data_IF_325162927400
#
_entry.id   IF_325162927400
#
_cell.length_a   1.000
_cell.length_b   1.000
_cell.length_c   1.000
_cell.angle_alpha   90.00
_cell.angle_beta   90.00
_cell.angle_gamma   90.00
#
_symmetry.space_group_name_H-M   'P 1'
#
loop_
_entity.id
_entity.type
_entity.pdbx_description
1 polymer ?
#
# COMPACT_ATOMS: atom_id res chain seq x y z
N UNK A 1 -5.40 -4.52 -25.04
CA UNK A 1 -5.64 -5.11 -23.76
C UNK A 1 -5.11 -6.50 -23.61
N UNK A 2 -4.24 -6.83 -22.80
CA UNK A 2 -3.97 -8.26 -22.74
C UNK A 2 -4.71 -8.80 -21.36
N UNK A 3 -5.27 -10.02 -22.02
CA UNK A 3 -6.68 -10.12 -20.63
C UNK A 3 -5.82 -11.98 -20.29
N UNK A 4 -6.86 -11.49 -19.05
CA UNK A 4 -5.50 -13.00 -17.90
C UNK A 4 -6.57 -14.27 -18.64
N UNK A 5 -6.12 -15.80 -18.44
CA UNK A 5 -6.60 -15.92 -18.78
C UNK A 5 -8.39 -16.56 -17.99
N UNK A 6 -9.12 -15.89 -17.32
CA UNK A 6 -10.27 -15.89 -17.24
C UNK A 6 -11.10 -15.21 -17.81
N UNK A 7 -10.23 -14.45 -18.59
CA UNK A 7 -10.99 -12.91 -19.45
C UNK A 7 -11.14 -11.80 -18.71
N UNK A 8 -10.68 -11.70 -17.84
CA UNK A 8 -10.67 -10.61 -16.70
C UNK A 8 -9.18 -9.56 -17.34
N UNK A 9 -9.33 -8.17 -17.32
CA UNK A 9 -7.58 -7.13 -17.27
C UNK A 9 -6.78 -7.77 -16.59
N UNK A 10 -5.79 -7.63 -17.23
CA UNK A 10 -4.85 -8.38 -16.73
C UNK A 10 -3.71 -7.31 -15.71
N UNK A 11 -3.62 -7.25 -14.50
CA UNK A 11 -2.98 -6.45 -13.20
C UNK A 11 -1.84 -6.33 -13.58
N UNK A 12 -1.55 -5.77 -12.47
CA UNK A 12 0.01 -5.04 -12.27
C UNK A 12 0.57 -6.31 -11.87
N UNK A 13 0.40 -6.83 -10.69
CA UNK A 13 0.75 -7.84 -10.17
C UNK A 13 0.61 -9.56 -11.09
N UNK A 14 -0.01 -9.37 -12.11
CA UNK A 14 0.03 -10.46 -12.99
C UNK A 14 1.89 -10.08 -13.99
N UNK A 15 2.63 -11.36 -13.62
CA UNK A 15 3.71 -10.96 -14.47
C UNK A 15 3.71 -11.90 -15.98
N UNK A 16 4.47 -11.17 -16.43
CA UNK A 16 4.52 -11.52 -18.21
C UNK A 16 4.88 -13.17 -18.19
N UNK A 17 4.12 -13.88 -19.04
CA UNK A 17 4.39 -15.12 -19.50
C UNK A 17 6.06 -15.42 -19.50
N UNK A 18 6.78 -14.88 -20.05
CA UNK A 18 8.23 -15.11 -20.22
C UNK A 18 9.37 -15.02 -18.79
N UNK A 19 8.08 -14.56 -17.54
CA UNK A 19 8.94 -14.55 -16.37
C UNK A 19 8.49 -15.63 -15.48
N UNK A 20 8.75 -16.90 -16.18
CA UNK A 20 7.95 -18.68 -15.34
C UNK A 20 8.71 -18.65 -14.17
N UNK A 21 10.58 -18.47 -14.46
CA UNK A 21 11.15 -19.18 -13.62
C UNK A 21 11.27 -18.21 -12.68
N UNK A 22 11.67 -17.18 -13.03
CA UNK A 22 11.73 -16.15 -11.64
C UNK A 22 10.70 -15.81 -10.85
N UNK A 23 9.60 -15.91 -11.39
CA UNK A 23 8.09 -15.85 -10.92
C UNK A 23 7.91 -16.88 -10.03
N UNK A 24 8.28 -18.04 -10.24
CA UNK A 24 8.42 -19.28 -9.75
C UNK A 24 8.97 -19.09 -7.70
N UNK A 25 10.53 -18.86 -8.25
CA UNK A 25 11.28 -18.10 -7.66
C UNK A 25 10.65 -17.14 -6.37
N UNK A 26 9.73 -16.19 -6.65
CA UNK A 26 9.17 -15.54 -6.11
C UNK A 26 8.10 -15.64 -5.41
N UNK A 27 6.78 -16.37 -6.19
CA UNK A 27 5.90 -17.28 -5.24
C UNK A 27 6.24 -18.10 -4.32
N UNK A 28 7.37 -19.11 -4.09
CA UNK A 28 8.00 -19.95 -3.41
C UNK A 28 8.31 -19.32 -2.14
N UNK A 29 8.98 -17.55 -2.42
CA UNK A 29 9.32 -16.62 -0.95
C UNK A 29 7.63 -16.45 -0.47
N UNK A 30 6.74 -16.07 -0.99
CA UNK A 30 5.08 -16.14 -0.73
C UNK A 30 5.00 -17.27 0.18
N UNK A 31 4.90 -18.31 -0.28
CA UNK A 31 4.47 -19.76 0.42
C UNK A 31 4.98 -20.13 1.80
N UNK A 32 6.09 -19.54 1.64
CA UNK A 32 7.22 -19.44 2.92
C UNK A 32 6.49 -18.28 3.81
N UNK A 33 6.19 -17.28 3.13
CA UNK A 33 5.07 -16.61 4.46
C UNK A 33 3.45 -16.92 4.84
N UNK A 34 3.47 -18.04 4.05
CA UNK A 34 1.86 -18.56 4.24
C UNK A 34 0.92 -18.47 2.96
N UNK A 35 1.20 -17.95 2.06
CA UNK A 35 0.47 -17.20 1.12
C UNK A 35 0.13 -18.71 0.33
N UNK A 36 -1.26 -18.55 -0.42
CA UNK A 36 -1.66 -19.92 -1.23
C UNK A 36 -1.80 -18.97 -2.95
N UNK A 37 -1.90 -20.18 -3.25
CA UNK A 37 -1.74 -19.32 -5.32
C UNK A 37 -3.08 -18.98 -5.17
N UNK A 38 -4.31 -19.39 -4.88
CA UNK A 38 -5.67 -18.32 -4.75
C UNK A 38 -5.51 -17.53 -4.56
N UNK A 39 -4.66 -17.17 -3.55
CA UNK A 39 -4.81 -15.85 -2.54
C UNK A 39 -3.97 -14.76 -3.26
N UNK A 40 -2.42 -15.43 -4.69
CA UNK A 40 -1.21 -14.58 -4.97
C UNK A 40 -2.25 -14.35 -6.24
N UNK A 41 -3.39 -15.04 -6.79
CA UNK A 41 -4.32 -15.09 -7.97
C UNK A 41 -5.33 -13.65 -7.74
N UNK A 42 -4.99 -12.89 -6.42
CA UNK A 42 -6.07 -12.24 -6.10
C UNK A 42 -5.20 -10.28 -6.73
N UNK A 43 -6.33 -9.45 -6.12
CA UNK A 43 -5.60 -8.28 -6.85
C UNK A 43 -4.48 -8.19 -5.74
N UNK A 44 -3.97 -7.45 -5.67
CA UNK A 44 -2.83 -6.96 -4.42
C UNK A 44 -3.01 -5.72 -4.20
N UNK A 45 -3.60 -5.59 -2.92
CA UNK A 45 -3.97 -3.96 -2.62
C UNK A 45 -3.03 -3.92 -1.18
N UNK A 46 -2.28 -2.75 -1.77
CA UNK A 46 -1.63 -2.04 -0.74
C UNK A 46 -2.04 -1.54 0.50
N UNK A 47 -1.89 -2.05 1.54
CA UNK A 47 -2.65 -0.78 2.87
C UNK A 47 -1.37 0.23 3.68
N UNK A 48 -1.76 1.28 3.29
CA UNK A 48 -0.34 1.89 3.43
C UNK A 48 -0.87 2.90 5.10
N UNK A 49 -0.74 2.18 5.96
CA UNK A 49 -0.73 2.99 7.26
C UNK A 49 -0.12 4.07 7.65
N UNK A 50 -0.44 5.15 7.83
CA UNK A 50 0.76 5.77 8.55
C UNK A 50 0.60 5.98 9.99
N UNK A 51 0.21 4.76 11.11
CA UNK A 51 0.24 4.93 12.13
C UNK A 51 1.74 4.70 13.06
N UNK A 52 1.48 5.85 14.30
CA UNK A 52 2.81 5.80 15.44
C UNK A 52 2.24 6.10 16.41
N UNK A 53 3.27 5.49 17.21
CA UNK A 53 2.92 5.96 19.17
C UNK A 53 3.11 6.99 19.29
N UNK A 54 4.52 7.89 18.61
CA UNK A 54 4.94 9.06 18.59
C UNK A 54 3.94 10.32 17.88
N UNK A 55 3.29 9.57 17.61
CA UNK A 55 1.94 11.10 16.58
C UNK A 55 0.88 11.10 17.02
N UNK A 56 0.12 11.90 18.00
CA UNK A 56 -0.96 11.53 19.22
C UNK A 56 -2.19 11.44 17.69
N UNK A 57 -2.31 12.17 16.92
CA UNK A 57 -3.32 12.14 16.05
C UNK A 57 -3.42 10.98 15.23
N UNK A 58 -2.59 9.81 15.31
CA UNK A 58 -2.05 8.73 14.16
C UNK A 58 -2.34 7.79 15.33
N UNK A 59 -2.28 7.62 16.78
CA UNK A 59 -2.23 6.20 17.82
C UNK A 59 -3.30 4.90 17.41
N UNK A 60 -4.75 5.83 16.81
CA UNK A 60 -5.69 5.03 16.75
C UNK A 60 -5.95 4.37 15.35
N UNK A 61 -4.73 4.43 14.53
CA UNK A 61 -5.19 4.30 12.97
C UNK A 61 -4.95 2.95 12.76
N UNK A 62 -4.05 1.76 13.64
CA UNK A 62 -3.74 0.36 13.55
C UNK A 62 -5.62 0.11 13.75
N UNK A 63 -6.38 0.69 14.29
CA UNK A 63 -8.21 -0.09 14.63
C UNK A 63 -8.80 -0.01 13.06
N UNK A 64 -8.29 1.70 11.94
CA UNK A 64 -8.95 1.54 11.01
C UNK A 64 -8.28 0.67 9.88
N UNK A 65 -6.99 0.65 10.14
CA UNK A 65 -6.48 -0.48 9.26
C UNK A 65 -7.14 -1.97 9.28
N UNK A 66 -7.14 -2.65 10.54
CA UNK A 66 -8.28 -3.76 10.61
C UNK A 66 -9.44 -3.92 10.36
N UNK A 67 -10.42 -2.56 9.66
CA UNK A 67 -11.54 -2.47 8.90
C UNK A 67 -11.50 -2.15 7.47
N UNK A 68 -10.03 -1.91 7.64
CA UNK A 68 -9.72 -1.54 5.78
C UNK A 68 -9.59 -3.02 5.41
N UNK A 69 -8.73 -3.81 5.88
CA UNK A 69 -8.11 -5.40 5.90
C UNK A 69 -9.43 -5.77 5.45
N UNK A 70 -10.40 -6.31 5.98
CA UNK A 70 -11.92 -6.98 6.20
C UNK A 70 -12.18 -6.39 5.16
N UNK A 71 -12.59 -4.76 4.71
CA UNK A 71 -13.30 -4.51 3.48
C UNK A 71 -12.13 -5.06 1.93
N UNK A 72 -11.28 -5.11 2.34
CA UNK A 72 -10.21 -5.21 0.88
C UNK A 72 -10.46 -7.09 0.92
N UNK A 73 -10.59 -7.73 1.59
CA UNK A 73 -10.57 -9.35 1.58
C UNK A 73 -11.93 -9.42 1.21
N UNK A 74 -12.94 -9.14 1.89
CA UNK A 74 -14.53 -9.47 1.92
C UNK A 74 -14.76 -9.05 0.08
N UNK A 75 -13.90 -7.41 -0.69
CA UNK A 75 -14.17 -7.66 -2.04
C UNK A 75 -13.20 -8.78 -2.83
N UNK A 76 -12.74 -9.66 -1.83
CA UNK A 76 -11.64 -10.69 -3.07
C UNK A 76 -10.31 -9.48 -3.09
N UNK A 77 -9.75 -9.01 -2.63
CA UNK A 77 -8.43 -8.52 -3.14
C UNK A 77 -7.33 -9.12 -1.89
N UNK A 78 -6.38 -9.37 -2.10
CA UNK A 78 -5.40 -9.43 -1.24
C UNK A 78 -4.34 -8.10 -0.47
N UNK A 79 -4.59 -8.48 0.65
CA UNK A 79 -4.33 -6.67 1.41
C UNK A 79 -2.63 -7.59 1.87
N UNK A 80 -1.88 -6.42 1.25
CA UNK A 80 -0.58 -5.59 1.91
C UNK A 80 -0.07 -4.95 2.60
N UNK A 81 0.45 -4.85 3.97
CA UNK A 81 0.70 -3.75 4.68
C UNK A 81 1.61 -3.70 4.99
N UNK A 82 2.32 -2.18 4.83
CA UNK A 82 3.08 -1.36 5.60
C UNK A 82 3.08 -0.23 5.53
N UNK A 83 3.77 0.44 6.96
CA UNK A 83 3.68 1.80 7.62
C UNK A 83 4.69 2.58 6.89
N UNK A 84 3.85 3.50 7.03
CA UNK A 84 4.79 5.16 6.31
C UNK A 84 5.15 5.84 7.04
N UNK A 85 5.82 6.76 7.28
CA UNK A 85 6.29 7.59 8.16
C UNK A 85 5.39 8.58 8.81
N UNK A 86 5.23 9.11 9.60
CA UNK A 86 4.53 9.83 9.92
C UNK A 86 4.93 10.61 11.20
N UNK A 87 5.06 12.07 11.20
CA UNK A 87 5.33 13.07 12.56
C UNK A 87 4.67 13.86 12.47
N UNK A 88 4.16 14.25 14.07
CA UNK A 88 3.27 15.56 14.38
C UNK A 88 3.93 17.06 14.76
N UNK A 89 3.76 17.53 13.64
CA UNK A 89 4.19 18.83 13.71
C UNK A 89 3.98 19.97 14.83
N UNK A 90 3.00 19.50 15.82
CA UNK A 90 2.80 20.35 16.96
C UNK A 90 4.01 19.62 18.42
N UNK A 91 5.15 18.64 17.68
CA UNK A 91 5.64 18.13 19.01
C UNK A 91 7.19 17.69 18.81
N UNK A 92 7.17 18.04 17.34
CA UNK A 92 8.53 17.45 16.65
C UNK A 92 9.48 19.09 15.78
N UNK A 93 10.50 18.62 15.78
CA UNK A 93 11.70 19.72 15.06
C UNK A 93 10.75 20.20 13.93
N UNK A 94 10.87 21.70 13.83
CA UNK A 94 10.17 22.03 12.62
C UNK A 94 11.06 21.65 11.91
N UNK A 95 12.04 21.82 11.69
CA UNK A 95 13.13 21.93 10.20
C UNK A 95 12.51 20.08 9.09
N UNK A 96 12.20 19.16 10.07
CA UNK A 96 11.81 17.85 9.85
C UNK A 96 10.15 17.72 8.87
N UNK A 97 9.71 18.73 9.21
CA UNK A 97 8.02 19.02 8.79
C UNK A 97 8.13 18.59 7.45
N UNK A 98 8.23 19.53 6.70
CA UNK A 98 8.39 19.32 5.07
C UNK A 98 9.20 18.31 4.37
N UNK A 99 10.09 17.69 5.13
CA UNK A 99 11.15 16.65 4.46
C UNK A 99 10.86 15.08 4.71
N UNK A 100 9.68 15.09 6.27
CA UNK A 100 8.57 14.11 6.52
C UNK A 100 7.77 13.60 4.93
N UNK A 101 7.14 14.88 4.36
CA UNK A 101 5.97 14.61 3.67
C UNK A 101 6.95 14.22 2.24
N UNK A 102 7.79 14.51 1.79
CA UNK A 102 8.37 14.43 0.59
C UNK A 102 9.27 12.97 0.48
N UNK A 103 9.93 12.51 2.13
CA UNK A 103 10.34 11.28 2.59
C UNK A 103 8.81 9.86 2.33
N UNK A 104 7.28 10.60 2.75
CA UNK A 104 6.17 9.71 2.43
C UNK A 104 5.72 9.46 1.02
N UNK A 105 6.16 10.34 0.09
CA UNK A 105 5.69 10.26 -0.88
C UNK A 105 6.60 8.94 -1.78
N UNK A 106 7.76 9.21 -1.55
CA UNK A 106 8.72 8.74 -2.01
C UNK A 106 9.30 6.84 -1.56
N UNK A 107 8.63 6.97 -0.11
CA UNK A 107 8.40 5.62 0.34
C UNK A 107 7.32 4.34 -0.12
N UNK A 108 6.22 5.71 -0.46
CA UNK A 108 5.16 5.08 -0.76
C UNK A 108 5.31 4.75 -2.64
N UNK A 109 5.91 5.01 -3.18
CA UNK A 109 6.24 5.78 -4.47
C UNK A 109 6.85 3.91 -4.87
N UNK A 110 7.64 3.72 -3.94
CA UNK A 110 8.87 2.76 -3.82
C UNK A 110 8.56 1.48 -3.52
N UNK A 111 7.44 1.73 -2.31
CA UNK A 111 6.58 0.00 -2.45
C UNK A 111 5.98 -0.17 -2.78
N UNK A 112 4.86 0.57 -3.58
CA UNK A 112 3.81 0.18 -4.61
C UNK A 112 4.54 -0.12 -5.90
N UNK A 113 5.92 0.65 -6.02
CA UNK A 113 5.73 0.14 -7.57
C UNK A 113 7.08 -1.35 -7.74
N UNK A 114 7.84 -1.28 -6.89
CA UNK A 114 8.71 -2.54 -6.30
C UNK A 114 7.65 -3.63 -6.18
N UNK A 115 6.41 -3.15 -5.68
CA UNK A 115 5.81 -4.57 -4.84
C UNK A 115 4.83 -5.19 -5.60
N UNK A 116 4.44 -4.35 -6.67
CA UNK A 116 3.81 -4.26 -8.49
C UNK A 116 2.43 -4.47 -7.83
N UNK A 117 1.46 -3.18 -7.05
CA UNK A 117 0.71 -3.14 -5.97
C UNK A 117 -0.84 -2.68 -7.60
N UNK A 118 -1.60 -3.59 -7.44
CA UNK A 118 -2.55 -2.92 -8.46
C UNK A 118 -3.82 -2.23 -7.83
N UNK A 119 -3.72 -1.75 -6.71
CA UNK A 119 -4.35 -0.43 -6.00
C UNK A 119 -4.09 -0.33 -4.34
N UNK A 120 -4.12 0.56 -3.91
CA UNK A 120 -3.69 1.19 -2.63
C UNK A 120 -4.89 1.81 -1.81
N UNK A 121 -4.85 1.58 0.01
CA UNK A 121 -5.48 2.27 0.38
C UNK A 121 -4.91 3.12 1.37
N UNK A 122 -5.29 4.15 1.34
CA UNK A 122 -3.58 5.14 2.28
C UNK A 122 -4.65 5.33 3.48
N UNK A 123 -3.91 5.27 4.52
CA UNK A 123 -4.96 5.53 6.03
C UNK A 123 -3.75 6.49 6.52
N UNK A 124 -4.26 7.74 7.03
CA UNK A 124 -3.31 8.98 7.48
C UNK A 124 -4.42 10.19 7.99
N UNK A 125 -3.75 10.80 8.67
CA UNK A 125 -4.24 11.56 9.91
C UNK A 125 -2.96 12.85 9.59
N UNK A 126 -3.50 14.04 10.33
CA UNK A 126 -2.53 15.67 10.08
C UNK A 126 -2.39 15.90 8.63
N UNK A 127 -2.36 17.19 8.99
CA UNK A 127 -2.12 18.53 8.12
C UNK A 127 -1.19 18.26 6.84
N UNK A 128 0.26 17.36 6.95
CA UNK A 128 1.35 17.52 6.66
C UNK A 128 1.36 15.82 5.59
N UNK A 129 0.58 14.72 6.48
CA UNK A 129 0.60 13.57 5.88
C UNK A 129 -0.33 13.38 4.98
N UNK A 130 -1.45 14.11 5.32
CA UNK A 130 -2.99 13.34 4.27
C UNK A 130 -2.29 14.46 2.66
N UNK A 131 -1.49 15.77 2.72
CA UNK A 131 -1.20 16.13 1.59
C UNK A 131 -0.28 14.69 0.76
N UNK A 132 0.67 14.59 1.66
CA UNK A 132 1.36 13.65 1.25
C UNK A 132 0.66 12.44 0.35
N UNK A 133 -0.04 11.65 0.94
CA UNK A 133 -0.71 10.36 0.83
C UNK A 133 -1.25 10.87 -0.68
N UNK A 134 -1.94 12.11 -0.69
CA UNK A 134 -2.71 11.91 -2.18
C UNK A 134 -1.73 12.77 -3.24
N UNK A 135 -0.48 13.43 -2.75
CA UNK A 135 1.25 13.58 -3.84
C UNK A 135 1.15 11.60 -4.12
N UNK A 136 1.31 10.80 -3.18
CA UNK A 136 1.80 9.61 -4.06
C UNK A 136 0.55 9.43 -4.69
N UNK A 137 -0.75 9.36 -4.37
CA UNK A 137 -1.98 9.38 -5.00
C UNK A 137 -1.71 9.17 -6.33
N UNK A 138 -1.48 10.84 -6.70
CA UNK A 138 -1.10 11.55 -7.67
C UNK A 138 -0.40 11.02 -8.66
N UNK A 139 1.15 10.85 -8.00
CA UNK A 139 1.81 10.74 -9.00
C UNK A 139 2.32 9.05 -9.01
N UNK A 140 1.39 7.90 -8.71
CA UNK A 140 1.52 6.63 -9.13
C UNK A 140 0.71 6.20 -10.04
N UNK A 141 -0.80 7.12 -10.31
CA UNK A 141 -1.70 6.80 -10.95
C UNK A 141 -2.55 5.58 -11.29
N UNK A 142 -2.75 5.04 -9.88
CA UNK A 142 -3.36 3.49 -9.71
C UNK A 142 -4.58 3.90 -9.38
N UNK A 143 -5.49 2.57 -9.06
CA UNK A 143 -6.78 3.37 -8.14
C UNK A 143 -6.61 3.22 -6.73
N UNK A 144 -6.78 4.34 -6.18
CA UNK A 144 -6.18 5.11 -4.78
C UNK A 144 -7.68 5.03 -3.83
N UNK A 145 -7.26 5.14 -2.59
CA UNK A 145 -8.67 5.69 -1.73
C UNK A 145 -7.96 5.62 -0.34
N UNK A 146 -8.36 7.71 -0.10
CA UNK A 146 -7.54 7.90 1.05
C UNK A 146 -8.99 7.67 2.33
N UNK A 147 -8.22 7.21 3.48
CA UNK A 147 -9.40 6.92 4.65
C UNK A 147 -8.36 7.62 5.85
N UNK A 148 -9.33 9.30 5.85
CA UNK A 148 -8.86 10.03 7.21
C UNK A 148 -9.27 9.78 8.48
N UNK A 149 -8.13 9.66 9.49
CA UNK A 149 -8.55 9.10 10.99
C UNK A 149 -8.93 10.46 11.72
#
# INVERSE_FOLDING_TARGET
>A
MDERKNGLPRLKSDLPDHMDVDYAGARGLMYGCGYTDAQLDMPHIGIINTWSDCNPGHFHLKKLEEAVTRGVEECGGLAFHFNGVSICDGIVKPAYILPSRDLLVNEIELMVEANMMDAMVLIGACDKVLPALLMAAGRLDIPAIVVTG
#
